data_IF_648195940903
#
_entry.id   IF_648195940903
#
_cell.length_a   1.000
_cell.length_b   1.000
_cell.length_c   1.000
_cell.angle_alpha   90.00
_cell.angle_beta   90.00
_cell.angle_gamma   90.00
#
_symmetry.space_group_name_H-M   'P 1'
#
loop_
_entity.id
_entity.type
_entity.pdbx_description
1 polymer ?
#
# COMPACT_ATOMS: atom_id res chain seq x y z
N UNK A 1 31.82 45.13 32.94
CA UNK A 1 30.46 45.72 32.39
C UNK A 1 29.69 44.84 31.49
N UNK A 2 30.36 44.38 30.37
CA UNK A 2 29.65 43.31 29.39
C UNK A 2 28.86 42.10 29.62
N UNK A 3 29.32 41.49 30.79
CA UNK A 3 28.37 40.62 31.11
C UNK A 3 27.40 40.51 31.81
N UNK A 4 26.84 42.27 31.99
CA UNK A 4 25.15 42.15 32.77
C UNK A 4 24.49 42.12 30.82
N UNK A 5 25.14 42.65 29.97
CA UNK A 5 24.31 43.41 29.16
C UNK A 5 23.93 41.73 27.93
N UNK A 6 25.04 41.00 28.18
CA UNK A 6 25.10 39.89 27.58
C UNK A 6 23.64 38.83 28.04
N UNK A 7 23.29 38.77 28.93
CA UNK A 7 22.50 38.21 29.80
C UNK A 7 20.68 38.97 29.74
N UNK A 8 21.04 40.41 29.39
CA UNK A 8 19.34 41.28 29.16
C UNK A 8 19.09 40.81 27.84
N UNK A 9 20.45 40.91 26.80
CA UNK A 9 19.94 40.80 25.40
C UNK A 9 19.33 38.89 24.72
N UNK A 10 20.12 38.01 26.14
CA UNK A 10 19.39 36.54 26.07
C UNK A 10 18.31 36.89 26.48
N UNK A 11 18.24 37.17 27.56
CA UNK A 11 16.40 37.61 28.43
C UNK A 11 15.59 37.95 27.09
N UNK A 12 16.20 38.98 26.18
CA UNK A 12 15.00 40.18 25.29
C UNK A 12 14.87 38.86 24.66
N UNK A 13 15.62 38.02 23.84
CA UNK A 13 15.67 36.63 22.74
C UNK A 13 14.53 35.84 23.30
N UNK A 14 14.47 35.61 24.58
CA UNK A 14 13.71 35.07 25.25
C UNK A 14 12.01 34.99 25.20
N UNK A 15 12.19 36.48 25.46
CA UNK A 15 10.43 37.05 25.67
C UNK A 15 10.10 37.32 24.30
N UNK A 16 10.44 36.92 23.30
CA UNK A 16 10.24 37.96 21.86
C UNK A 16 9.05 36.80 21.36
N UNK A 17 8.27 35.55 21.77
CA UNK A 17 6.79 34.86 21.62
C UNK A 17 6.16 35.94 21.98
N UNK A 18 6.09 36.80 22.88
CA UNK A 18 5.17 37.27 23.94
C UNK A 18 4.89 39.42 23.37
N UNK A 19 4.90 39.15 22.19
CA UNK A 19 5.09 40.93 22.05
C UNK A 19 4.02 40.83 20.21
N UNK A 20 3.35 39.61 19.74
CA UNK A 20 2.39 39.55 18.77
C UNK A 20 1.45 39.76 20.33
N UNK A 21 0.26 40.47 19.59
CA UNK A 21 -1.16 40.41 20.38
C UNK A 21 -1.61 38.79 20.11
N UNK A 22 -1.68 38.06 21.10
CA UNK A 22 -2.11 36.70 21.46
C UNK A 22 -3.49 36.88 20.65
N UNK A 23 -3.00 36.46 19.33
CA UNK A 23 -3.91 36.06 18.48
C UNK A 23 -5.41 35.05 19.09
N UNK A 24 -5.23 33.99 19.59
CA UNK A 24 -6.05 33.20 20.49
C UNK A 24 -6.70 34.20 21.48
N UNK A 25 -6.42 35.20 22.17
CA UNK A 25 -7.00 35.95 23.28
C UNK A 25 -7.81 36.59 22.31
N UNK A 26 -7.62 37.72 20.92
CA UNK A 26 -8.18 38.01 20.57
C UNK A 26 -9.08 37.40 19.43
N UNK A 27 -8.90 35.84 18.98
CA UNK A 27 -9.82 35.22 18.60
C UNK A 27 -11.27 34.72 19.70
N UNK A 28 -10.42 34.73 20.93
CA UNK A 28 -11.61 34.64 22.15
C UNK A 28 -12.20 35.34 22.41
N UNK A 29 -11.93 36.78 22.12
CA UNK A 29 -12.58 38.10 22.42
C UNK A 29 -13.98 38.08 22.11
N UNK A 30 -14.15 37.23 20.45
CA UNK A 30 -14.61 37.53 19.34
C UNK A 30 -16.06 36.04 19.81
N UNK A 31 -15.33 35.17 19.82
CA UNK A 31 -16.41 33.69 20.28
C UNK A 31 -16.58 33.74 22.10
N UNK A 32 -16.42 34.65 22.87
CA UNK A 32 -17.03 34.51 24.27
C UNK A 32 -18.57 34.46 24.23
N UNK A 33 -19.11 34.90 25.39
CA UNK A 33 -20.48 35.01 25.90
C UNK A 33 -21.09 35.55 24.76
N UNK A 34 -21.06 36.30 23.68
CA UNK A 34 -21.61 36.42 22.34
C UNK A 34 -20.97 36.13 21.17
N UNK A 35 -21.40 34.90 20.57
CA UNK A 35 -19.76 34.74 19.82
C UNK A 35 -20.57 35.18 18.32
N UNK A 36 -19.52 36.28 17.86
CA UNK A 36 -19.48 36.59 16.51
C UNK A 36 -18.85 35.90 15.23
N UNK A 37 -19.35 34.95 15.02
CA UNK A 37 -18.80 33.72 14.16
C UNK A 37 -18.33 35.00 12.88
N UNK A 38 -19.21 35.27 12.34
CA UNK A 38 -18.30 36.31 11.16
C UNK A 38 -17.01 37.21 11.50
N UNK A 39 -17.05 38.01 12.10
CA UNK A 39 -15.98 38.48 12.96
C UNK A 39 -14.87 37.35 13.31
N UNK A 40 -15.16 36.72 14.02
CA UNK A 40 -14.27 35.53 14.01
C UNK A 40 -14.01 34.81 12.86
N UNK A 41 -14.23 34.92 11.79
CA UNK A 41 -13.92 34.03 10.53
C UNK A 41 -12.68 34.67 9.94
N UNK A 42 -13.66 36.37 9.59
CA UNK A 42 -12.51 37.27 8.73
C UNK A 42 -10.95 37.28 9.93
N UNK A 43 -11.10 37.16 10.88
CA UNK A 43 -9.89 37.50 11.55
C UNK A 43 -8.80 36.57 11.18
N UNK A 44 -9.71 35.26 12.02
CA UNK A 44 -8.96 34.33 11.57
C UNK A 44 -8.06 33.38 10.31
N UNK A 45 -8.86 34.02 9.30
CA UNK A 45 -8.62 33.56 7.97
C UNK A 45 -7.36 34.76 7.50
N UNK A 46 -7.45 36.01 7.49
CA UNK A 46 -5.92 37.13 7.61
C UNK A 46 -4.98 37.11 8.35
N UNK A 47 -5.02 36.30 9.30
CA UNK A 47 -4.27 35.57 10.70
C UNK A 47 -3.93 34.45 10.12
N UNK A 48 -4.11 33.62 10.01
CA UNK A 48 -3.61 32.41 10.19
C UNK A 48 -2.35 32.13 8.18
N UNK A 49 -2.66 33.00 7.78
CA UNK A 49 -1.31 33.22 6.84
C UNK A 49 -0.20 33.71 7.35
N UNK A 50 0.33 34.65 8.70
CA UNK A 50 0.96 35.28 9.30
C UNK A 50 1.25 34.07 10.23
N UNK A 51 0.75 33.34 10.86
CA UNK A 51 0.81 32.85 12.05
C UNK A 51 2.10 31.72 11.66
N UNK A 52 2.73 30.74 12.89
CA UNK A 52 4.27 30.04 12.99
C UNK A 52 3.35 29.05 12.19
N UNK A 53 3.93 27.59 11.97
CA UNK A 53 3.44 26.50 11.78
C UNK A 53 2.30 25.46 12.47
N UNK A 54 2.58 25.91 14.25
CA UNK A 54 2.23 25.01 15.23
C UNK A 54 0.34 25.99 15.19
N UNK A 55 0.58 27.06 15.71
CA UNK A 55 -0.32 28.22 15.66
C UNK A 55 -1.29 28.03 14.27
N UNK A 56 -0.32 28.19 13.25
CA UNK A 56 -1.61 27.97 11.92
C UNK A 56 -1.75 26.15 12.03
N UNK A 57 -1.66 25.56 12.12
CA UNK A 57 -2.65 24.17 12.48
C UNK A 57 -3.56 23.95 13.83
N UNK A 58 -3.26 25.48 14.70
CA UNK A 58 -4.60 25.78 15.58
C UNK A 58 -5.59 26.53 15.20
N UNK A 59 -5.30 27.42 14.12
CA UNK A 59 -5.77 28.12 13.44
C UNK A 59 -6.85 27.48 12.10
N UNK A 60 -6.11 26.17 11.86
CA UNK A 60 -7.13 25.35 10.53
C UNK A 60 -7.63 24.65 10.98
N UNK A 61 -7.55 23.96 12.01
CA UNK A 61 -8.64 22.79 12.54
C UNK A 61 -9.99 24.01 13.48
N UNK A 62 -9.79 25.16 13.62
CA UNK A 62 -10.91 26.05 14.23
C UNK A 62 -11.87 26.41 12.91
N UNK A 63 -10.89 26.67 11.67
CA UNK A 63 -11.86 27.09 10.42
C UNK A 63 -12.67 26.67 9.87
N UNK A 64 -13.08 25.24 10.04
CA UNK A 64 -14.34 24.27 9.89
C UNK A 64 -16.01 24.81 10.47
N UNK A 65 -14.94 24.37 12.06
CA UNK A 65 -15.88 24.98 12.95
C UNK A 65 -16.62 26.45 12.60
N UNK A 66 -15.61 27.49 12.37
CA UNK A 66 -16.26 28.99 12.06
C UNK A 66 -17.29 28.80 10.80
N UNK A 67 -16.63 27.85 10.02
CA UNK A 67 -17.67 27.79 8.19
C UNK A 67 -19.05 27.53 8.20
N UNK A 68 -19.29 26.11 9.57
CA UNK A 68 -19.96 25.24 9.92
C UNK A 68 -21.45 26.16 10.75
N UNK A 69 -20.87 27.25 11.85
CA UNK A 69 -21.45 28.33 12.11
C UNK A 69 -21.96 29.18 11.44
N UNK A 70 -21.25 29.40 10.05
CA UNK A 70 -21.47 30.10 9.35
C UNK A 70 -22.57 29.65 8.31
N UNK A 71 -22.93 28.29 8.46
CA UNK A 71 -24.15 27.57 7.61
C UNK A 71 -22.97 27.02 5.90
N UNK A 72 -22.21 27.47 5.88
CA UNK A 72 -20.97 27.04 4.63
C UNK A 72 -20.60 25.74 4.78
N UNK A 73 -21.62 24.86 4.53
CA UNK A 73 -21.37 23.42 4.45
C UNK A 73 -20.46 22.64 3.99
N UNK A 74 -20.08 23.45 2.51
CA UNK A 74 -18.81 23.32 1.49
C UNK A 74 -17.60 23.62 1.50
N UNK A 75 -17.88 24.64 2.09
CA UNK A 75 -16.04 25.39 3.10
C UNK A 75 -15.49 24.05 4.39
N UNK A 76 -16.87 24.13 5.28
CA UNK A 76 -16.66 23.03 6.18
C UNK A 76 -15.80 22.04 5.58
N UNK A 77 -16.46 21.07 4.56
CA UNK A 77 -15.93 20.03 4.33
C UNK A 77 -15.07 20.34 3.94
N UNK A 78 -14.58 21.27 2.95
CA UNK A 78 -13.41 21.53 1.71
C UNK A 78 -12.20 21.39 3.43
N UNK A 79 -12.45 22.29 4.29
CA UNK A 79 -11.21 22.94 5.11
C UNK A 79 -10.95 21.82 6.54
N UNK A 80 -12.08 20.76 6.51
CA UNK A 80 -11.94 19.70 7.44
C UNK A 80 -10.79 19.16 6.57
N UNK A 81 -11.02 18.50 5.36
CA UNK A 81 -10.72 17.79 4.51
C UNK A 81 -9.03 18.09 4.44
N UNK A 82 -8.67 19.36 4.36
CA UNK A 82 -7.29 19.84 4.12
C UNK A 82 -6.31 19.67 5.68
N UNK A 83 -7.09 19.94 6.42
CA UNK A 83 -6.59 19.51 7.87
C UNK A 83 -6.12 18.43 7.77
N UNK A 84 -7.67 16.91 7.85
CA UNK A 84 -6.90 16.04 7.51
C UNK A 84 -5.62 15.82 7.24
N UNK A 85 -5.60 15.68 5.74
CA UNK A 85 -4.46 15.52 4.69
C UNK A 85 -3.01 15.68 5.14
N UNK A 86 -3.29 17.32 5.80
CA UNK A 86 -2.16 18.12 6.35
C UNK A 86 -1.51 17.63 7.78
N UNK A 87 -2.27 17.66 8.64
CA UNK A 87 -2.03 17.51 9.65
C UNK A 87 -2.23 15.88 10.51
N UNK A 88 -3.16 15.42 9.59
CA UNK A 88 -2.98 13.75 9.97
C UNK A 88 -3.68 13.33 11.26
N UNK A 89 -4.53 14.35 11.74
CA UNK A 89 -5.37 14.04 12.99
C UNK A 89 -4.37 14.47 14.50
N UNK A 90 -3.39 15.25 14.26
CA UNK A 90 -2.58 15.56 15.30
C UNK A 90 -3.36 17.06 15.96
N UNK A 91 -3.72 16.59 17.11
CA UNK A 91 -4.62 17.94 17.51
C UNK A 91 -3.70 18.61 18.57
N UNK A 92 -3.97 20.13 18.20
CA UNK A 92 -3.36 20.84 18.68
C UNK A 92 -3.55 21.58 20.41
N UNK A 93 -3.11 22.03 20.91
CA UNK A 93 -3.55 22.54 22.23
C UNK A 93 -4.86 23.55 22.13
N UNK A 94 -6.23 23.02 22.99
CA UNK A 94 -7.28 24.02 23.18
C UNK A 94 -7.47 24.98 24.18
N UNK A 95 -6.51 24.73 25.07
CA UNK A 95 -6.61 25.24 26.32
C UNK A 95 -6.62 26.84 26.54
N UNK A 96 -6.81 27.52 25.16
CA UNK A 96 -7.15 29.03 24.96
C UNK A 96 -8.57 29.40 25.25
N UNK A 97 -9.35 28.50 24.44
CA UNK A 97 -11.18 28.31 24.53
C UNK A 97 -11.34 28.44 25.71
N UNK A 98 -12.54 29.08 25.63
CA UNK A 98 -13.59 29.05 27.33
C UNK A 98 -14.19 27.92 27.29
N UNK A 99 -14.77 27.15 28.37
CA UNK A 99 -14.92 26.11 28.40
C UNK A 99 -16.45 25.74 27.72
N UNK A 100 -17.48 27.20 26.97
CA UNK A 100 -18.42 26.81 26.29
C UNK A 100 -18.17 26.56 24.87
N UNK A 101 -16.79 27.59 24.18
CA UNK A 101 -16.58 27.52 23.17
C UNK A 101 -16.02 26.37 23.03
N UNK A 102 -15.35 25.44 23.91
CA UNK A 102 -14.65 24.33 23.79
C UNK A 102 -15.27 22.52 23.46
N UNK A 103 -16.31 23.41 24.47
CA UNK A 103 -17.29 22.02 24.46
C UNK A 103 -18.03 21.77 22.87
N UNK A 104 -18.59 23.26 22.53
CA UNK A 104 -19.01 23.48 21.66
C UNK A 104 -18.05 23.03 19.99
N UNK A 105 -17.13 23.18 20.21
CA UNK A 105 -16.23 22.43 19.13
C UNK A 105 -15.91 21.08 19.39
N UNK A 106 -15.60 20.73 20.39
CA UNK A 106 -14.93 19.39 20.86
C UNK A 106 -16.32 18.17 20.20
N UNK A 107 -17.76 18.75 20.27
CA UNK A 107 -19.14 18.40 20.30
C UNK A 107 -19.34 18.35 18.51
N UNK A 108 -18.56 19.37 17.67
CA UNK A 108 -18.83 19.97 16.03
C UNK A 108 -17.40 18.79 15.57
N UNK A 109 -16.35 18.39 15.93
CA UNK A 109 -14.77 18.02 15.39
C UNK A 109 -15.47 16.67 15.97
N UNK A 110 -15.67 16.05 16.98
CA UNK A 110 -15.77 14.24 17.06
C UNK A 110 -16.44 13.67 15.97
N UNK A 111 -17.17 13.97 15.28
CA UNK A 111 -17.77 13.66 13.72
C UNK A 111 -16.78 13.16 13.20
N UNK A 112 -16.05 14.06 12.44
CA UNK A 112 -15.34 14.26 11.95
C UNK A 112 -13.90 13.33 12.22
N UNK A 113 -13.91 13.35 13.34
CA UNK A 113 -12.40 12.17 13.71
C UNK A 113 -13.21 10.89 13.66
N UNK A 114 -14.08 10.66 13.80
CA UNK A 114 -14.66 9.12 14.07
C UNK A 114 -15.19 8.74 12.23
N UNK A 115 -14.91 9.49 11.36
CA UNK A 115 -15.46 9.54 10.21
C UNK A 115 -14.88 9.68 8.79
N UNK A 116 -13.94 10.61 9.32
CA UNK A 116 -12.71 10.94 8.15
C UNK A 116 -11.48 9.91 7.80
N UNK A 117 -12.15 9.07 6.64
CA UNK A 117 -11.19 7.71 6.13
C UNK A 117 -9.81 8.14 5.55
N UNK A 118 -8.85 8.89 6.40
CA UNK A 118 -7.48 9.18 6.29
C UNK A 118 -6.83 8.00 6.31
N UNK A 119 -6.27 8.51 4.98
CA UNK A 119 -4.96 7.33 4.30
C UNK A 119 -3.81 7.85 4.13
N UNK A 120 -2.73 7.23 5.40
CA UNK A 120 -1.22 7.96 5.84
C UNK A 120 -0.47 6.36 5.14
N UNK A 121 0.89 7.25 5.43
CA UNK A 121 2.08 6.38 4.91
C UNK A 121 2.03 5.47 4.19
N UNK A 122 1.95 5.95 2.88
CA UNK A 122 1.53 5.34 1.53
C UNK A 122 2.88 4.78 1.27
N UNK A 123 3.78 3.64 1.05
CA UNK A 123 4.59 3.57 0.80
C UNK A 123 4.56 1.47 0.17
N UNK A 124 5.75 1.52 -1.00
CA UNK A 124 5.70 0.37 -1.31
C UNK A 124 6.49 -0.88 -0.62
N UNK A 125 6.40 -1.99 -0.62
CA UNK A 125 6.46 -3.08 -0.14
C UNK A 125 7.62 -3.50 -0.95
N UNK A 126 8.90 -4.15 -0.24
CA UNK A 126 10.25 -4.72 -0.60
C UNK A 126 10.09 -5.71 0.01
N UNK A 127 10.41 -7.16 -0.20
CA UNK A 127 10.71 -8.81 0.38
C UNK A 127 11.81 -9.25 0.25
N UNK A 128 12.42 -9.43 0.89
CA UNK A 128 13.73 -10.07 1.17
C UNK A 128 14.23 -11.30 0.32
N UNK A 129 13.41 -11.54 -0.48
CA UNK A 129 13.41 -12.83 -1.38
C UNK A 129 15.00 -11.95 -2.75
N UNK A 130 15.88 -12.87 -2.75
CA UNK A 130 17.24 -12.61 -3.94
C UNK A 130 16.18 -12.07 -5.18
N UNK A 131 17.38 -11.17 -5.79
CA UNK A 131 17.30 -10.43 -6.54
C UNK A 131 16.26 -10.79 -7.87
N UNK A 132 15.17 -10.03 -7.95
CA UNK A 132 13.94 -10.67 -8.63
C UNK A 132 14.44 -10.60 -10.14
N UNK A 133 14.74 -11.81 -10.75
CA UNK A 133 15.34 -11.76 -12.64
C UNK A 133 13.80 -11.72 -12.98
N UNK A 134 13.73 -10.51 -13.85
CA UNK A 134 12.04 -10.26 -14.08
C UNK A 134 11.44 -9.56 -13.61
N UNK A 135 10.29 -8.56 -14.50
CA UNK A 135 9.43 -8.06 -14.17
C UNK A 135 8.25 -8.56 -13.43
N UNK A 136 7.91 -8.04 -11.93
CA UNK A 136 6.75 -8.18 -11.25
C UNK A 136 5.52 -7.91 -11.68
N UNK A 137 4.60 -9.37 -11.89
CA UNK A 137 3.57 -9.52 -12.26
C UNK A 137 2.37 -8.06 -11.79
N UNK A 138 2.74 -7.86 -10.28
CA UNK A 138 2.33 -7.19 -9.31
C UNK A 138 3.37 -6.21 -8.45
N UNK A 139 3.00 -4.89 -7.69
CA UNK A 139 3.40 -4.34 -6.55
C UNK A 139 2.65 -4.11 -5.75
N UNK A 140 3.08 -4.27 -4.50
CA UNK A 140 2.42 -4.04 -3.32
C UNK A 140 2.33 -2.82 -2.40
N UNK A 141 1.44 -1.95 -2.08
CA UNK A 141 1.34 -0.50 -1.84
C UNK A 141 0.82 -0.92 -0.33
N UNK A 142 1.85 -0.46 0.57
CA UNK A 142 1.34 -0.68 2.16
C UNK A 142 0.79 0.99 2.94
N UNK A 143 -0.33 0.97 3.44
CA UNK A 143 -0.82 2.45 4.49
C UNK A 143 -1.82 1.77 5.28
N UNK A 144 -1.73 3.17 5.97
CA UNK A 144 -2.55 2.89 7.04
C UNK A 144 -3.39 3.85 7.09
N UNK A 145 -4.83 3.09 7.55
CA UNK A 145 -6.10 3.80 7.19
C UNK A 145 -6.53 4.08 9.10
N UNK A 146 -6.89 5.27 9.11
CA UNK A 146 -7.38 6.40 10.77
C UNK A 146 -8.48 5.42 11.28
N UNK A 147 -9.09 5.50 9.94
CA UNK A 147 -10.92 5.33 10.46
C UNK A 147 -11.20 4.04 9.23
N UNK A 148 -12.46 3.05 9.74
CA UNK A 148 -12.43 2.59 8.75
C UNK A 148 -13.46 2.51 7.48
N UNK A 149 -13.43 2.43 6.52
CA UNK A 149 -13.89 2.66 5.33
C UNK A 149 -14.01 1.67 4.43
N UNK A 150 -15.37 1.71 3.75
CA UNK A 150 -15.53 1.09 2.37
C UNK A 150 -14.81 1.73 1.08
N UNK A 151 -13.82 0.64 0.56
CA UNK A 151 -13.31 0.79 -0.40
C UNK A 151 -13.31 0.77 -2.21
N UNK A 152 -12.87 1.74 -3.10
CA UNK A 152 -13.13 0.98 -4.34
C UNK A 152 -11.79 1.55 -5.36
N UNK A 153 -10.83 0.75 -5.61
CA UNK A 153 -10.04 0.55 -6.38
C UNK A 153 -10.36 0.68 -7.98
N UNK A 154 -9.86 1.90 -8.94
CA UNK A 154 -9.91 2.24 -10.08
C UNK A 154 -9.10 2.25 -11.39
N UNK A 155 -8.74 2.25 -12.72
CA UNK A 155 -7.85 2.21 -13.21
C UNK A 155 -8.69 2.99 -14.82
N UNK A 156 -8.52 4.65 -14.22
CA UNK A 156 -10.15 5.00 -15.64
C UNK A 156 -11.02 4.62 -15.46
N UNK A 157 -11.80 3.79 -16.25
CA UNK A 157 -13.03 3.78 -16.31
C UNK A 157 -13.42 2.02 -16.08
N UNK A 158 -12.35 1.47 -15.35
CA UNK A 158 -12.26 0.23 -15.33
C UNK A 158 -12.45 -0.24 -13.56
N UNK A 159 -12.97 -0.96 -12.95
CA UNK A 159 -13.11 -0.74 -11.48
C UNK A 159 -12.20 -2.44 -11.04
N UNK A 160 -11.45 -2.31 -10.25
CA UNK A 160 -10.38 -3.64 -10.04
C UNK A 160 -10.73 -4.09 -8.89
N UNK A 161 -11.08 -3.36 -7.50
CA UNK A 161 -11.36 -3.81 -6.63
C UNK A 161 -12.26 -3.18 -5.68
N UNK A 162 -12.84 -3.72 -4.63
CA UNK A 162 -13.31 -3.17 -3.71
C UNK A 162 -14.00 -4.06 -2.73
N UNK A 163 -13.94 -3.39 -1.58
CA UNK A 163 -14.28 -4.07 0.04
C UNK A 163 -14.71 -3.45 1.02
N UNK A 164 -14.42 -3.91 2.39
CA UNK A 164 -14.12 -2.89 3.56
C UNK A 164 -13.05 -2.98 4.12
N UNK A 165 -12.40 -2.11 4.62
CA UNK A 165 -11.13 -2.08 5.50
C UNK A 165 -11.18 -1.79 6.78
N UNK A 166 -11.04 -2.61 7.97
CA UNK A 166 -11.30 -1.94 8.84
C UNK A 166 -9.66 -0.65 9.57
N UNK A 167 -10.11 -0.10 10.68
CA UNK A 167 -9.57 0.37 11.12
C UNK A 167 -7.68 -0.47 10.91
N UNK A 168 -6.32 0.76 10.48
CA UNK A 168 -5.06 -0.18 10.51
C UNK A 168 -4.24 -0.33 9.23
N UNK A 169 -3.19 -0.93 9.11
CA UNK A 169 -2.76 -1.22 8.36
C UNK A 169 -3.08 -2.22 7.37
N UNK A 170 -3.14 -1.68 5.96
CA UNK A 170 -3.50 -2.51 4.74
C UNK A 170 -2.47 -2.75 3.76
N UNK A 171 -2.92 -3.32 3.04
CA UNK A 171 -1.92 -3.80 1.29
C UNK A 171 -3.14 -4.17 0.13
N UNK A 172 -2.75 -2.86 -0.66
CA UNK A 172 -3.27 -2.78 -2.06
C UNK A 172 -1.86 -3.32 -2.87
N UNK A 173 -2.58 -4.46 -3.85
CA UNK A 173 -2.13 -4.89 -4.52
C UNK A 173 -2.09 -4.53 -6.24
N UNK A 174 -1.09 -3.63 -6.40
CA UNK A 174 -1.57 -3.14 -8.02
C UNK A 174 -0.83 -4.13 -9.17
N UNK A 175 -1.63 -4.63 -10.12
CA UNK A 175 -0.83 -5.44 -11.30
C UNK A 175 -0.64 -4.54 -12.22
N UNK A 176 0.81 -4.65 -12.72
CA UNK A 176 1.60 -3.76 -13.40
C UNK A 176 1.87 -4.88 -15.12
N UNK A 177 1.14 -5.85 -15.48
CA UNK A 177 0.78 -5.97 -16.36
C UNK A 177 0.43 -5.19 -17.74
N UNK A 178 1.96 -4.63 -18.76
CA UNK A 178 2.01 -3.67 -19.58
C UNK A 178 2.80 -2.62 -19.36
N UNK A 179 2.69 -2.50 -17.44
CA UNK A 179 2.71 -0.98 -17.81
C UNK A 179 4.51 -1.15 -17.61
N UNK A 180 5.35 -1.84 -18.12
CA UNK A 180 6.67 -1.77 -18.21
C UNK A 180 7.13 -1.75 -19.99
N UNK A 181 6.08 -1.34 -20.78
CA UNK A 181 6.19 -0.93 -22.52
C UNK A 181 7.46 -0.03 -22.06
N UNK A 182 6.48 1.76 -21.78
CA UNK A 182 7.18 2.88 -21.98
C UNK A 182 7.36 3.35 -20.03
N UNK A 183 8.23 4.36 -20.08
CA UNK A 183 8.30 5.19 -19.50
C UNK A 183 6.71 6.17 -19.08
N UNK A 184 6.33 5.74 -18.00
CA UNK A 184 4.70 6.61 -18.18
C UNK A 184 4.42 6.52 -16.06
N UNK A 185 3.40 7.18 -16.48
CA UNK A 185 2.77 8.13 -14.67
C UNK A 185 1.28 6.91 -15.09
N UNK A 186 0.91 6.47 -14.32
CA UNK A 186 -0.14 5.62 -14.04
C UNK A 186 -1.26 6.04 -13.23
N UNK A 187 -2.25 6.54 -13.70
CA UNK A 187 -3.18 6.95 -12.30
C UNK A 187 -4.55 6.13 -11.85
N UNK A 188 -4.42 5.58 -10.16
CA UNK A 188 -5.19 5.05 -9.62
C UNK A 188 -5.59 5.42 -8.98
N UNK A 189 -7.17 5.46 -8.93
CA UNK A 189 -8.60 5.69 -8.36
C UNK A 189 -8.94 5.48 -6.99
N UNK A 190 -8.58 5.60 -5.96
CA UNK A 190 -8.86 4.90 -4.48
C UNK A 190 -10.17 5.97 -3.27
N UNK A 191 -11.40 5.45 -4.09
CA UNK A 191 -12.33 6.07 -3.51
C UNK A 191 -12.69 5.17 -1.91
N UNK A 192 -12.64 6.19 -0.85
CA UNK A 192 -13.45 5.62 0.49
C UNK A 192 -14.34 6.34 0.77
N UNK A 193 -15.48 5.70 1.26
CA UNK A 193 -16.31 6.03 2.10
C UNK A 193 -16.37 5.44 3.39
N UNK A 194 -16.96 6.16 3.94
CA UNK A 194 -16.98 6.18 5.71
C UNK A 194 -18.13 7.04 6.56
N UNK A 195 -19.23 6.76 6.52
CA UNK A 195 -20.58 7.10 6.92
C UNK A 195 -20.93 7.94 5.77
N UNK A 196 -21.19 9.55 6.00
CA UNK A 196 -21.34 10.43 4.49
C UNK A 196 -20.59 11.15 4.05
N UNK A 197 -19.30 10.41 4.14
CA UNK A 197 -18.03 10.99 3.69
C UNK A 197 -17.45 10.30 2.73
N UNK A 198 -17.34 10.59 1.36
CA UNK A 198 -16.90 9.90 0.26
C UNK A 198 -15.48 10.74 -0.07
N UNK A 199 -14.22 10.43 0.34
CA UNK A 199 -13.12 10.91 0.33
C UNK A 199 -12.22 9.80 -1.46
N UNK A 200 -11.87 10.39 -2.16
CA UNK A 200 -10.91 9.70 -3.62
C UNK A 200 -9.99 10.79 -3.72
N UNK A 201 -8.99 9.80 -3.60
CA UNK A 201 -7.37 9.73 -3.45
C UNK A 201 -6.58 9.25 -4.23
N UNK A 202 -6.01 9.70 -5.50
CA UNK A 202 -5.28 9.60 -6.36
C UNK A 202 -4.00 8.83 -6.43
N UNK A 203 -3.55 7.68 -6.51
CA UNK A 203 -2.43 7.00 -6.46
C UNK A 203 -1.50 6.89 -7.58
N UNK A 204 -0.29 7.58 -8.22
CA UNK A 204 0.36 8.01 -8.91
C UNK A 204 1.57 6.61 -8.69
N UNK A 205 1.80 5.93 -9.95
CA UNK A 205 2.59 5.36 -9.87
C UNK A 205 3.18 5.30 -11.30
N UNK A 206 4.38 5.73 -10.73
CA UNK A 206 5.80 6.30 -12.13
C UNK A 206 6.11 5.18 -12.53
N UNK A 207 6.41 4.61 -13.63
CA UNK A 207 7.54 3.85 -14.31
C UNK A 207 8.71 4.30 -14.69
N UNK A 208 9.56 4.67 -14.52
CA UNK A 208 10.77 4.68 -15.40
C UNK A 208 11.87 3.76 -15.55
N UNK A 209 12.44 3.74 -17.12
CA UNK A 209 12.84 2.69 -17.60
C UNK A 209 13.89 3.16 -18.19
N UNK A 210 15.17 2.52 -17.64
CA UNK A 210 16.60 3.38 -18.12
C UNK A 210 17.45 1.94 -19.24
N UNK A 211 17.76 2.85 -20.03
CA UNK A 211 18.43 1.24 -20.90
C UNK A 211 20.00 1.00 -19.90
N UNK A 212 20.20 0.07 -19.47
CA UNK A 212 21.79 -0.04 -19.02
C UNK A 212 22.48 -0.17 -20.51
N UNK A 213 23.25 0.35 -20.94
CA UNK A 213 23.98 0.77 -22.26
C UNK A 213 25.21 -0.58 -21.51
N UNK A 214 25.52 -1.22 -22.02
CA UNK A 214 26.30 -2.83 -22.03
C UNK A 214 27.82 -1.29 -22.17
N UNK A 215 28.58 -1.32 -20.45
CA UNK A 215 29.89 -0.82 -20.88
C UNK A 215 30.47 -1.81 -21.88
N UNK A 216 31.11 -1.14 -22.55
CA UNK A 216 31.85 -1.84 -24.03
C UNK A 216 32.26 -2.94 -23.48
N UNK A 217 32.15 -4.59 -23.53
CA UNK A 217 32.53 -5.31 -23.56
C UNK A 217 33.84 -5.48 -24.27
N UNK A 218 34.61 -5.62 -23.75
CA UNK A 218 35.85 -5.75 -24.38
C UNK A 218 35.82 -7.00 -25.60
N UNK A 219 36.43 -6.71 -26.46
CA UNK A 219 35.79 -7.29 -28.30
C UNK A 219 36.17 -8.72 -27.75
N UNK A 220 35.20 -9.57 -27.97
CA UNK A 220 35.63 -11.40 -28.00
C UNK A 220 36.42 -11.39 -29.14
N UNK A 221 37.75 -11.99 -28.36
CA UNK A 221 38.81 -12.53 -29.18
C UNK A 221 37.95 -13.88 -29.72
N UNK A 222 38.04 -13.75 -31.04
CA UNK A 222 37.77 -15.38 -31.58
C UNK A 222 38.73 -16.26 -31.22
N UNK A 223 38.19 -17.19 -30.68
CA UNK A 223 38.94 -18.39 -30.76
C UNK A 223 37.67 -19.79 -30.95
N UNK A 224 38.27 -20.52 -32.07
CA UNK A 224 37.65 -21.56 -33.00
C UNK A 224 37.60 -22.77 -31.98
N UNK A 225 36.68 -23.34 -31.51
CA UNK A 225 36.78 -24.59 -31.17
C UNK A 225 35.55 -25.29 -31.54
N UNK A 226 36.00 -26.49 -31.76
CA UNK A 226 34.54 -27.38 -33.13
C UNK A 226 34.08 -28.05 -31.73
N UNK A 227 32.84 -28.70 -32.02
CA UNK A 227 32.08 -29.85 -32.14
C UNK A 227 31.50 -29.89 -30.19
N UNK A 228 30.34 -30.73 -29.73
CA UNK A 228 29.46 -31.38 -30.20
C UNK A 228 27.85 -31.71 -29.16
N UNK A 229 27.06 -31.79 -30.23
CA UNK A 229 26.06 -32.32 -28.97
C UNK A 229 24.24 -32.28 -30.29
N UNK A 230 24.34 -33.04 -30.80
CA UNK A 230 22.86 -34.17 -31.13
C UNK A 230 21.73 -32.84 -31.23
N UNK A 231 20.82 -33.21 -32.36
CA UNK A 231 19.79 -32.45 -32.81
C UNK A 231 18.64 -32.89 -31.82
N UNK A 232 17.68 -31.69 -31.02
CA UNK A 232 16.94 -31.29 -30.26
C UNK A 232 15.52 -31.33 -31.11
N UNK A 233 14.51 -32.84 -30.99
CA UNK A 233 13.69 -32.95 -31.40
C UNK A 233 12.47 -31.59 -31.64
N UNK A 234 12.02 -31.28 -32.57
CA UNK A 234 11.34 -30.16 -32.99
C UNK A 234 10.03 -29.60 -31.76
N UNK A 235 10.06 -28.78 -31.11
CA UNK A 235 8.99 -28.20 -30.19
C UNK A 235 7.85 -28.11 -30.98
N UNK A 236 6.60 -29.53 -30.51
CA UNK A 236 5.09 -29.19 -30.84
C UNK A 236 4.68 -28.02 -30.89
N UNK A 237 4.32 -26.90 -31.60
CA UNK A 237 4.16 -25.93 -31.12
C UNK A 237 2.33 -25.91 -32.40
N UNK A 238 1.54 -25.76 -31.17
CA UNK A 238 -0.50 -25.32 -32.12
C UNK A 238 -0.57 -24.26 -31.79
N UNK A 239 -0.59 -23.86 -33.56
CA UNK A 239 -1.15 -22.50 -33.69
C UNK A 239 -2.86 -22.57 -33.88
N UNK A 240 -3.27 -21.55 -32.99
CA UNK A 240 -4.77 -21.30 -33.38
C UNK A 240 -4.77 -20.17 -33.99
N UNK A 241 -5.26 -19.97 -34.96
CA UNK A 241 -5.51 -18.61 -36.34
C UNK A 241 -7.11 -18.43 -36.13
N UNK A 242 -7.48 -17.02 -36.41
CA UNK A 242 -9.09 -17.46 -36.38
C UNK A 242 -9.16 -16.23 -37.47
N UNK A 243 -10.02 -16.20 -38.41
CA UNK A 243 -10.52 -15.63 -39.81
C UNK A 243 -12.06 -15.14 -40.17
N UNK A 244 -11.81 -13.80 -39.93
CA UNK A 244 -13.29 -13.64 -40.16
C UNK A 244 -13.24 -12.76 -41.72
N UNK A 245 -13.73 -12.74 -42.74
CA UNK A 245 -13.40 -12.35 -43.62
C UNK A 245 -12.15 -11.78 -44.90
N UNK A 246 -11.54 -13.22 -44.35
CA UNK A 246 -10.35 -13.19 -44.92
C UNK A 246 -9.35 -12.66 -44.16
N UNK A 247 -9.69 -11.29 -42.60
CA UNK A 247 -8.83 -10.83 -42.14
C UNK A 247 -8.32 -11.85 -40.87
N UNK A 248 -7.39 -11.71 -40.43
CA UNK A 248 -6.72 -12.80 -39.00
C UNK A 248 -6.87 -11.58 -38.00
N UNK A 249 -8.08 -12.37 -37.22
CA UNK A 249 -8.74 -11.08 -36.37
C UNK A 249 -7.86 -11.69 -34.54
N UNK A 250 -7.51 -13.21 -34.52
CA UNK A 250 -6.93 -13.75 -33.35
C UNK A 250 -5.95 -14.71 -33.62
N UNK A 251 -5.10 -14.77 -33.44
CA UNK A 251 -3.63 -15.66 -33.19
C UNK A 251 -3.44 -15.69 -31.63
N UNK A 252 -3.37 -17.06 -31.53
CA UNK A 252 -2.97 -17.24 -30.08
C UNK A 252 -2.29 -18.49 -30.92
N UNK A 253 -0.96 -18.64 -30.21
CA UNK A 253 0.09 -19.17 -29.82
C UNK A 253 0.36 -20.18 -28.86
N UNK A 254 0.30 -21.37 -28.61
CA UNK A 254 0.59 -22.17 -26.95
C UNK A 254 2.10 -22.72 -27.10
N UNK A 255 2.66 -22.16 -26.67
CA UNK A 255 3.71 -22.99 -26.18
C UNK A 255 3.68 -23.68 -25.29
N UNK A 256 3.93 -25.53 -25.39
CA UNK A 256 4.13 -25.85 -24.34
C UNK A 256 5.53 -26.10 -23.73
N UNK A 257 5.55 -25.31 -22.21
CA UNK A 257 6.61 -25.49 -21.64
C UNK A 257 6.78 -26.95 -21.56
N UNK A 258 8.21 -27.46 -21.77
CA UNK A 258 8.40 -28.84 -21.36
C UNK A 258 7.68 -28.99 -20.09
N UNK A 259 7.10 -30.29 -19.87
CA UNK A 259 7.01 -31.23 -18.82
C UNK A 259 8.10 -31.51 -17.90
N UNK A 260 8.32 -30.80 -16.95
CA UNK A 260 9.52 -30.85 -15.89
C UNK A 260 8.68 -32.58 -15.33
N UNK A 261 9.91 -33.15 -16.28
CA UNK A 261 10.00 -34.70 -15.84
C UNK A 261 9.78 -35.01 -14.49
N UNK A 262 8.29 -35.70 -13.71
CA UNK A 262 8.05 -35.62 -12.77
C UNK A 262 8.09 -37.45 -12.42
N UNK A 263 9.44 -37.85 -12.09
CA UNK A 263 9.95 -39.03 -12.07
C UNK A 263 9.57 -39.39 -10.99
N UNK A 264 8.72 -40.62 -11.07
CA UNK A 264 7.94 -41.30 -9.77
C UNK A 264 9.75 -41.84 -9.60
N UNK A 265 9.88 -42.28 -8.38
CA UNK A 265 10.71 -43.46 -8.24
C UNK A 265 10.12 -44.52 -8.18
N UNK A 266 10.41 -45.19 -9.37
CA UNK A 266 9.98 -46.45 -9.39
C UNK A 266 10.97 -46.80 -8.32
N UNK A 267 10.54 -47.33 -7.24
CA UNK A 267 11.59 -48.35 -6.75
C UNK A 267 12.80 -49.03 -7.42
N UNK A 268 13.74 -49.38 -7.02
CA UNK A 268 14.82 -50.38 -7.65
C UNK A 268 14.52 -51.27 -8.13
N UNK A 269 14.82 -52.64 -8.62
CA UNK A 269 14.65 -53.50 -8.12
C UNK A 269 14.25 -54.49 -7.43
N UNK A 270 13.45 -55.03 -6.67
CA UNK A 270 13.12 -55.52 -5.41
C UNK A 270 14.65 -56.53 -5.27
N UNK A 271 14.86 -56.62 -4.09
CA UNK A 271 15.81 -57.49 -3.55
C UNK A 271 15.39 -58.98 -3.38
N UNK A 272 16.42 -60.26 -4.02
CA UNK A 272 16.28 -61.15 -4.10
C UNK A 272 15.23 -61.87 -2.95
N UNK A 273 14.27 -61.89 -3.45
CA UNK A 273 13.12 -62.37 -2.30
C UNK A 273 11.69 -62.42 -2.41
N UNK A 274 11.21 -61.07 -3.22
CA UNK A 274 10.01 -60.77 -3.13
C UNK A 274 9.81 -60.65 -4.35
N UNK A 275 8.64 -61.87 -4.14
CA UNK A 275 7.44 -62.76 -5.45
C UNK A 275 6.55 -61.91 -5.50
N UNK A 276 6.10 -61.52 -7.45
CA UNK A 276 4.89 -60.13 -7.19
C UNK A 276 3.62 -61.12 -7.01
N UNK A 277 3.43 -62.54 -6.90
CA UNK A 277 2.81 -62.56 -7.12
C UNK A 277 1.69 -63.87 -5.68
N UNK A 278 2.33 -63.23 -4.60
CA UNK A 278 1.43 -63.86 -3.48
C UNK A 278 0.33 -63.08 -2.99
N UNK A 279 -1.07 -64.05 -3.00
CA UNK A 279 -2.26 -62.82 -2.52
C UNK A 279 -1.79 -62.30 -1.33
N UNK A 280 -2.30 -61.29 -0.97
CA UNK A 280 -2.02 -60.78 -0.15
C UNK A 280 -2.64 -61.22 1.20
N UNK A 281 -1.72 -60.61 2.89
CA UNK A 281 -2.14 -61.77 3.60
C UNK A 281 -3.64 -61.66 4.42
N UNK A 282 -4.36 -62.84 4.67
CA UNK A 282 -5.43 -62.92 4.45
C UNK A 282 -5.71 -61.85 5.84
N UNK A 283 -6.23 -60.88 5.88
CA UNK A 283 -6.25 -59.55 6.74
C UNK A 283 -7.62 -60.64 7.75
N UNK A 284 -7.32 -60.93 8.89
CA UNK A 284 -8.05 -61.63 9.69
C UNK A 284 -9.21 -60.28 10.35
N UNK A 285 -10.12 -60.10 10.02
CA UNK A 285 -11.23 -59.41 10.78
C UNK A 285 -11.58 -59.34 12.34
N UNK A 286 -10.87 -60.35 13.02
CA UNK A 286 -11.08 -60.44 14.61
C UNK A 286 -9.54 -59.91 14.97
N UNK A 287 -8.46 -59.80 13.81
CA UNK A 287 -7.61 -58.97 14.61
C UNK A 287 -7.57 -57.62 14.49
N UNK A 288 -8.95 -56.73 14.34
CA UNK A 288 -8.79 -55.28 14.25
C UNK A 288 -9.96 -54.88 15.41
N UNK A 289 -9.95 -55.79 16.62
CA UNK A 289 -10.59 -55.12 17.75
C UNK A 289 -9.62 -54.22 18.30
N UNK A 290 -10.21 -53.01 18.12
CA UNK A 290 -9.10 -51.80 18.81
C UNK A 290 -10.30 -51.40 20.40
N UNK A 291 -9.38 -51.87 21.34
CA UNK A 291 -10.02 -51.99 22.55
C UNK A 291 -10.35 -50.62 22.72
N UNK A 292 -12.15 -50.21 23.35
CA UNK A 292 -12.25 -48.77 23.46
C UNK A 292 -11.40 -47.90 24.17
N UNK A 293 -10.70 -48.52 25.55
CA UNK A 293 -10.04 -48.09 26.19
C UNK A 293 -8.65 -47.15 25.38
N UNK A 294 -8.07 -48.13 24.58
CA UNK A 294 -7.06 -47.35 23.89
C UNK A 294 -7.74 -46.63 22.90
N UNK A 295 -8.86 -46.81 21.90
CA UNK A 295 -9.45 -46.06 20.88
C UNK A 295 -9.79 -44.62 22.03
N UNK A 296 -10.09 -44.61 23.05
CA UNK A 296 -10.24 -43.17 23.82
C UNK A 296 -8.81 -42.25 24.40
N UNK A 297 -7.53 -43.18 24.57
CA UNK A 297 -6.51 -43.16 25.03
C UNK A 297 -5.74 -42.21 23.16
N UNK A 298 -6.19 -43.11 22.52
CA UNK A 298 -5.82 -42.32 20.86
C UNK A 298 -6.31 -41.23 20.84
N UNK A 299 -7.65 -41.23 21.06
CA UNK A 299 -8.68 -40.12 20.65
C UNK A 299 -7.44 -38.70 21.80
N UNK A 300 -7.37 -38.79 23.13
CA UNK A 300 -7.14 -37.87 23.90
C UNK A 300 -5.81 -37.56 23.76
N UNK A 301 -4.96 -38.54 23.10
CA UNK A 301 -3.41 -38.07 22.53
C UNK A 301 -3.33 -37.46 21.17
N UNK A 302 -4.29 -37.71 20.68
CA UNK A 302 -4.52 -36.82 19.36
C UNK A 302 -5.38 -35.42 19.30
N UNK A 303 -5.91 -35.31 20.40
CA UNK A 303 -6.70 -34.08 20.98
C UNK A 303 -5.39 -33.24 21.63
N UNK A 304 -5.14 -33.94 22.75
CA UNK A 304 -3.75 -33.54 23.41
C UNK A 304 -2.57 -32.87 22.15
N UNK A 305 -2.29 -33.63 21.51
CA UNK A 305 -1.60 -33.04 20.08
C UNK A 305 -2.08 -32.32 19.10
N UNK A 306 -2.76 -32.18 18.90
CA UNK A 306 -3.64 -30.79 18.07
C UNK A 306 -3.78 -29.96 19.22
N UNK A 307 -4.18 -29.50 20.45
CA UNK A 307 -4.26 -28.59 20.80
C UNK A 307 -2.38 -28.11 21.62
N UNK A 308 -1.70 -29.26 21.72
CA UNK A 308 -0.25 -28.62 21.76
C UNK A 308 0.85 -28.29 20.93
N UNK A 309 -0.09 -28.78 19.27
CA UNK A 309 0.63 -27.95 18.24
C UNK A 309 -0.54 -26.63 18.19
N UNK A 310 -0.18 -25.77 18.60
CA UNK A 310 -0.28 -24.52 18.37
C UNK A 310 0.04 -24.23 17.04
N UNK A 311 -0.46 -23.84 15.94
CA UNK A 311 0.46 -23.85 14.63
C UNK A 311 1.39 -22.65 15.02
N UNK A 312 2.80 -22.60 14.82
CA UNK A 312 3.19 -21.36 15.54
C UNK A 312 2.63 -20.19 14.61
N UNK A 313 2.21 -19.12 15.35
CA UNK A 313 2.18 -17.84 14.79
C UNK A 313 2.76 -17.50 13.40
N UNK A 314 2.47 -17.39 12.16
CA UNK A 314 3.25 -16.99 11.37
C UNK A 314 4.06 -15.90 11.44
N UNK A 315 5.54 -16.65 11.09
CA UNK A 315 6.21 -15.01 11.32
C UNK A 315 5.70 -13.90 10.89
N UNK A 316 6.19 -12.76 10.92
CA UNK A 316 5.58 -11.82 9.97
C UNK A 316 5.97 -11.41 8.44
N UNK A 317 5.63 -11.32 7.74
CA UNK A 317 6.53 -11.50 6.63
C UNK A 317 7.76 -9.87 6.79
N UNK A 318 8.68 -10.30 6.22
CA UNK A 318 9.58 -9.41 6.59
C UNK A 318 9.84 -8.37 5.16
N UNK A 319 8.84 -7.69 5.72
CA UNK A 319 8.74 -6.63 4.58
C UNK A 319 9.67 -5.01 4.49
N UNK A 320 9.98 -4.68 3.71
CA UNK A 320 10.95 -3.15 4.69
C UNK A 320 9.76 -2.00 3.29
N UNK A 321 9.30 -1.07 3.89
CA UNK A 321 8.35 0.10 3.63
C UNK A 321 9.98 0.84 2.54
N UNK A 322 9.53 0.98 1.35
CA UNK A 322 10.49 1.69 0.54
C UNK A 322 9.92 2.84 -0.50
N UNK A 323 10.85 3.68 -0.81
CA UNK A 323 9.98 4.85 -1.72
C UNK A 323 10.09 4.10 -3.12
N UNK A 324 10.93 3.51 -3.47
CA UNK A 324 10.88 3.00 -5.11
C UNK A 324 11.48 1.60 -4.90
N UNK A 325 10.71 0.84 -5.99
CA UNK A 325 11.41 -0.44 -6.41
C UNK A 325 12.16 -0.28 -7.11
N UNK A 326 13.18 -0.68 -7.71
CA UNK A 326 13.68 -1.05 -9.24
C UNK A 326 14.29 -2.83 -9.08
N UNK A 327 13.86 -2.83 -10.34
CA UNK A 327 13.86 -4.65 -11.47
C UNK A 327 14.51 -4.22 -12.97
N UNK A 328 15.14 -5.01 -13.04
CA UNK A 328 16.02 -5.40 -13.91
C UNK A 328 16.31 -6.40 -14.83
N UNK A 329 15.65 -6.14 -16.50
CA UNK A 329 15.12 -7.14 -16.92
C UNK A 329 15.61 -7.16 -18.17
N UNK A 330 15.58 -7.79 -19.34
CA UNK A 330 15.91 -7.59 -21.05
C UNK A 330 14.92 -7.51 -21.61
N UNK A 331 15.24 -6.32 -22.38
CA UNK A 331 13.86 -5.84 -23.61
C UNK A 331 14.78 -5.79 -24.95
N UNK A 332 13.44 -6.24 -25.70
CA UNK A 332 14.31 -5.99 -27.09
C UNK A 332 14.17 -4.76 -27.95
N UNK A 333 14.78 -3.77 -28.23
CA UNK A 333 14.94 -2.78 -28.86
C UNK A 333 14.12 -2.90 -30.41
N UNK A 334 13.81 -1.44 -31.04
CA UNK A 334 13.38 -1.39 -32.26
C UNK A 334 13.81 -2.02 -33.65
N UNK A 335 15.33 -2.12 -33.08
CA UNK A 335 16.33 -2.46 -33.62
C UNK A 335 16.50 -4.35 -33.76
N UNK A 336 15.37 -5.15 -32.96
CA UNK A 336 15.82 -6.23 -32.70
C UNK A 336 17.37 -6.71 -31.61
N UNK A 337 17.39 -5.61 -30.79
CA UNK A 337 19.01 -5.85 -30.31
C UNK A 337 18.23 -5.93 -28.81
N UNK A 338 18.97 -7.25 -28.27
CA UNK A 338 18.93 -7.28 -26.99
C UNK A 338 19.26 -6.69 -26.05
N UNK A 339 18.65 -5.77 -25.06
CA UNK A 339 19.25 -4.74 -24.03
C UNK A 339 18.82 -4.68 -22.41
N UNK A 340 19.80 -4.91 -21.81
CA UNK A 340 19.60 -4.49 -20.54
C UNK A 340 18.67 -3.18 -19.43
N UNK A 341 17.99 -3.58 -19.29
CA UNK A 341 16.80 -2.40 -19.33
C UNK A 341 16.49 -2.27 -17.57
N UNK A 342 17.15 -0.77 -16.95
CA UNK A 342 16.06 -1.48 -15.32
C UNK A 342 15.24 -0.34 -15.40
N UNK A 343 13.71 -1.00 -14.41
CA UNK A 343 12.60 -0.49 -13.99
C UNK A 343 12.26 0.47 -12.97
N UNK A 344 12.23 1.54 -12.54
CA UNK A 344 12.22 1.67 -11.29
C UNK A 344 10.38 1.89 -10.96
N UNK A 345 10.05 1.73 -10.33
CA UNK A 345 8.58 2.20 -9.83
C UNK A 345 8.76 2.61 -8.73
N UNK A 346 7.82 3.86 -8.50
CA UNK A 346 8.04 5.00 -7.58
C UNK A 346 6.55 5.20 -7.12
N UNK A 347 6.05 6.05 -6.06
CA UNK A 347 5.19 6.58 -5.69
C UNK A 347 4.55 8.19 -5.42
N UNK A 348 4.11 8.82 -6.37
CA UNK A 348 4.11 10.25 -6.29
C UNK A 348 2.58 10.49 -5.15
N UNK A 349 2.49 10.63 -4.14
CA UNK A 349 1.06 11.05 -2.88
C UNK A 349 0.53 11.96 -3.28
N UNK A 350 -0.50 12.42 -3.45
CA UNK A 350 -1.68 13.59 -4.00
C UNK A 350 -2.71 13.06 -2.84
N UNK A 351 -3.20 14.12 -2.29
CA UNK A 351 -4.11 14.37 -1.24
C UNK A 351 -5.18 14.17 -2.30
N UNK A 352 -6.00 13.61 -1.22
CA UNK A 352 -7.69 13.21 -1.55
C UNK A 352 -8.67 13.86 -1.28
N UNK A 353 -9.58 14.50 -2.08
CA UNK A 353 -10.47 15.31 -2.40
C UNK A 353 -12.01 14.48 -2.34
N UNK A 354 -12.77 15.29 -1.41
CA UNK A 354 -13.81 14.95 -0.95
C UNK A 354 -15.37 15.13 -2.12
N UNK A 355 -15.49 13.98 -2.22
CA UNK A 355 -16.72 14.26 -3.69
C UNK A 355 -18.11 14.77 -3.04
N UNK A 356 -18.88 16.21 -3.46
CA UNK A 356 -19.73 15.93 -3.23
C UNK A 356 -20.92 14.80 -3.87
N UNK A 357 -22.28 14.61 -2.98
CA UNK A 357 -23.35 13.59 -3.48
C UNK A 357 -24.13 14.39 -4.27
#
# INVERSE_FOLDING_TARGET
MTKRIATALLLALALTPGLRADWKSELLSRLGRNPDYGAAWDYLVEEAKKLEPEDRQTAAVLLPFLAAKLGDKDKERDLAAEYFETYRDNDPDFGFLDVYTLRDFLAFWAPWKRSYPLVYDLNLLSYAKGPATGLPASVEVGFELLNEAFFRVSLGPYILEGGHWPRGFHILTIPLHGLFERSDTYEFILDLKSGDIISRKPIRVRVDIADMVAAPAAAPRDILSPESGTPIKAIQEGEISLYVDNKLILKSRKIVAKPTYFTFPLGGPLMPGQKPYLPPPKEDPMSRGVNILDALALAYKAIKDLVAKKPLPPSPPSYQKVSSLSFAYSRTTAEGLSVSARASVSLSPSRAVILKE
#
